data_IF_816974684812
#
_entry.id   IF_816974684812
#
_cell.length_a   1.000
_cell.length_b   1.000
_cell.length_c   1.000
_cell.angle_alpha   90.00
_cell.angle_beta   90.00
_cell.angle_gamma   90.00
#
_symmetry.space_group_name_H-M   'P 1'
#
loop_
_entity.id
_entity.type
_entity.pdbx_description
1 polymer ?
#
# COMPACT_ATOMS: atom_id res chain seq x y z
N UNK A 1 10.13 -0.96 -45.63
CA UNK A 1 11.26 -0.73 -43.75
C UNK A 1 10.08 -0.98 -43.10
N UNK A 2 10.21 -1.67 -42.33
CA UNK A 2 8.39 -2.36 -41.57
C UNK A 2 7.92 -1.23 -40.36
N UNK A 3 7.36 -1.13 -40.00
CA UNK A 3 7.03 -0.13 -38.78
C UNK A 3 6.62 -1.23 -37.75
N UNK A 4 7.67 -1.11 -36.67
CA UNK A 4 7.48 -2.04 -35.67
C UNK A 4 6.58 -1.02 -34.43
N UNK A 5 5.68 -0.65 -34.21
CA UNK A 5 5.11 -0.54 -33.37
C UNK A 5 4.88 -1.75 -32.12
N UNK A 6 4.95 -1.03 -30.92
CA UNK A 6 4.76 -2.04 -29.77
C UNK A 6 3.61 -2.73 -29.61
N UNK A 7 3.21 -4.12 -29.97
CA UNK A 7 1.85 -4.55 -29.82
C UNK A 7 1.52 -4.61 -28.38
N UNK A 8 0.46 -3.76 -28.03
CA UNK A 8 -0.38 -4.11 -26.58
C UNK A 8 -0.68 -5.43 -26.06
N UNK A 9 0.41 -5.83 -25.59
CA UNK A 9 -0.53 -7.62 -24.90
C UNK A 9 -1.42 -7.38 -24.19
N UNK A 10 -2.49 -7.61 -24.93
CA UNK A 10 -4.04 -7.73 -23.82
C UNK A 10 -3.45 -8.88 -22.55
N UNK A 11 -4.01 -8.28 -21.89
CA UNK A 11 -3.06 -9.04 -20.06
C UNK A 11 -4.70 -9.82 -19.99
N UNK A 12 -5.07 -11.01 -20.20
CA UNK A 12 -5.57 -12.78 -20.24
C UNK A 12 -5.95 -12.68 -18.43
N UNK A 13 -6.51 -12.43 -17.77
CA UNK A 13 -6.21 -13.24 -16.34
C UNK A 13 -6.09 -14.42 -15.80
N UNK A 14 -5.29 -14.25 -14.65
CA UNK A 14 -4.26 -15.66 -14.41
C UNK A 14 -5.18 -16.23 -13.43
N UNK A 15 -5.83 -17.65 -13.74
CA UNK A 15 -7.12 -17.95 -12.21
C UNK A 15 -6.33 -18.27 -11.42
N UNK A 16 -5.12 -18.37 -11.21
CA UNK A 16 -4.78 -19.00 -9.41
C UNK A 16 -4.55 -17.74 -8.54
N UNK A 17 -5.30 -16.59 -9.01
CA UNK A 17 -5.68 -15.80 -8.14
C UNK A 17 -7.11 -15.47 -7.03
N UNK A 18 -7.89 -17.04 -7.59
CA UNK A 18 -9.07 -16.86 -7.31
C UNK A 18 -9.33 -17.41 -5.64
N UNK A 19 -9.85 -16.83 -4.98
CA UNK A 19 -10.29 -17.06 -3.57
C UNK A 19 -11.41 -18.31 -3.32
N UNK A 20 -10.83 -19.41 -3.15
CA UNK A 20 -11.40 -20.33 -2.88
C UNK A 20 -12.95 -20.20 -2.31
N UNK A 21 -14.49 -20.34 -3.16
CA UNK A 21 -15.55 -20.68 -2.52
C UNK A 21 -16.79 -21.46 -3.40
N UNK A 22 -16.69 -22.72 -3.04
CA UNK A 22 -17.59 -23.77 -3.58
C UNK A 22 -18.42 -23.44 -4.50
N UNK A 23 -18.23 -25.10 -5.23
CA UNK A 23 -18.33 -25.61 -5.95
C UNK A 23 -20.23 -25.49 -6.74
N UNK A 24 -20.23 -25.00 -8.02
CA UNK A 24 -21.20 -24.51 -8.04
C UNK A 24 -21.59 -24.25 -9.59
N UNK A 25 -21.49 -25.56 -10.12
CA UNK A 25 -21.87 -25.47 -12.25
C UNK A 25 -22.75 -24.85 -12.79
N UNK A 26 -22.45 -23.61 -13.21
CA UNK A 26 -23.71 -22.97 -13.95
C UNK A 26 -23.40 -22.40 -15.24
N UNK A 27 -24.23 -22.28 -16.53
CA UNK A 27 -23.61 -22.32 -17.89
C UNK A 27 -23.45 -20.80 -18.27
N UNK A 28 -22.71 -20.38 -18.96
CA UNK A 28 -22.17 -19.04 -19.73
C UNK A 28 -23.40 -18.11 -20.13
N UNK A 29 -23.94 -17.46 -19.76
CA UNK A 29 -25.22 -16.36 -20.26
C UNK A 29 -24.16 -15.05 -20.76
N UNK A 30 -24.27 -15.33 -22.39
CA UNK A 30 -23.22 -13.81 -22.60
C UNK A 30 -24.18 -12.72 -22.78
N UNK A 31 -24.31 -11.85 -21.58
CA UNK A 31 -24.89 -10.78 -21.49
C UNK A 31 -24.01 -9.54 -21.41
N UNK A 32 -23.59 -8.66 -22.40
CA UNK A 32 -23.07 -7.72 -22.47
C UNK A 32 -23.48 -6.57 -21.17
N UNK A 33 -22.51 -6.10 -20.31
CA UNK A 33 -23.08 -5.32 -19.33
C UNK A 33 -22.02 -3.60 -20.47
N UNK A 34 -23.28 -2.51 -20.85
CA UNK A 34 -22.77 -1.48 -20.99
C UNK A 34 -21.41 -0.72 -20.17
N UNK A 35 -20.11 -0.88 -20.88
CA UNK A 35 -19.09 -0.50 -20.60
C UNK A 35 -19.74 1.23 -20.49
N UNK A 36 -19.57 1.73 -18.92
CA UNK A 36 -20.13 3.08 -19.04
C UNK A 36 -18.20 3.49 -19.72
N UNK A 37 -18.32 5.08 -20.30
CA UNK A 37 -16.86 5.46 -21.05
C UNK A 37 -16.27 5.74 -19.52
N UNK A 38 -14.89 5.37 -20.55
CA UNK A 38 -13.84 5.36 -19.78
C UNK A 38 -13.19 6.86 -19.22
N UNK A 39 -13.96 7.64 -18.73
CA UNK A 39 -13.77 9.11 -18.41
C UNK A 39 -12.22 8.94 -17.57
N UNK A 40 -11.06 9.73 -18.01
CA UNK A 40 -9.57 10.07 -17.46
C UNK A 40 -9.77 10.97 -16.72
N UNK A 41 -9.36 10.74 -15.69
CA UNK A 41 -9.29 12.23 -14.57
C UNK A 41 -8.87 13.37 -15.10
N UNK A 42 -9.48 14.56 -15.28
CA UNK A 42 -9.28 15.53 -15.61
C UNK A 42 -7.88 16.44 -15.22
N UNK A 43 -7.24 15.72 -14.11
CA UNK A 43 -5.76 16.27 -13.22
C UNK A 43 -5.13 14.93 -13.48
N UNK A 44 -4.89 13.76 -13.23
CA UNK A 44 -4.23 13.18 -12.73
C UNK A 44 -3.74 12.99 -14.87
N UNK A 45 -5.12 12.45 -15.76
CA UNK A 45 -4.82 12.15 -16.94
C UNK A 45 -4.91 10.75 -16.94
N UNK A 46 -5.51 10.22 -15.80
CA UNK A 46 -5.11 8.54 -15.86
C UNK A 46 -6.99 8.27 -15.76
N UNK A 47 -7.15 6.91 -16.48
CA UNK A 47 -8.34 6.66 -15.72
C UNK A 47 -8.18 5.67 -14.24
N UNK A 48 -9.36 5.30 -13.86
CA UNK A 48 -9.56 4.59 -12.24
C UNK A 48 -8.93 3.31 -12.63
N UNK A 49 -8.63 2.59 -13.70
CA UNK A 49 -7.96 1.14 -13.85
C UNK A 49 -6.55 1.64 -14.19
N UNK A 50 -6.58 2.13 -14.75
CA UNK A 50 -4.86 2.19 -14.82
C UNK A 50 -4.35 3.14 -13.37
N UNK A 51 -5.08 4.38 -13.05
CA UNK A 51 -4.13 4.55 -11.94
C UNK A 51 -4.73 3.37 -10.70
N UNK A 52 -4.96 2.60 -10.52
CA UNK A 52 -5.14 1.39 -9.51
C UNK A 52 -3.70 0.07 -10.33
N UNK A 53 -3.84 -0.34 -11.60
CA UNK A 53 -2.65 -0.63 -12.34
C UNK A 53 -1.28 -0.12 -12.03
N UNK A 54 -0.69 0.68 -11.77
CA UNK A 54 -0.50 2.02 -11.16
C UNK A 54 0.32 2.02 -9.87
N UNK A 55 -0.45 2.06 -8.85
CA UNK A 55 -0.61 1.61 -7.08
C UNK A 55 0.33 0.27 -7.22
N UNK A 56 -0.35 -0.69 -7.69
CA UNK A 56 -0.06 -2.26 -8.28
C UNK A 56 1.33 -2.56 -8.72
N UNK A 57 1.81 -1.76 -9.57
CA UNK A 57 3.08 -1.88 -9.60
C UNK A 57 4.11 -1.17 -9.10
N UNK A 58 3.76 -0.16 -8.39
CA UNK A 58 4.50 0.61 -7.43
C UNK A 58 4.50 -0.45 -6.26
N UNK A 59 3.43 -0.90 -5.71
CA UNK A 59 3.62 -1.94 -4.58
C UNK A 59 4.80 -3.16 -4.67
N UNK A 60 4.66 -3.56 -6.23
CA UNK A 60 5.48 -4.83 -6.27
C UNK A 60 7.07 -4.68 -6.25
N UNK A 61 7.50 -3.07 -6.95
CA UNK A 61 8.41 -2.51 -7.48
C UNK A 61 9.02 -2.24 -6.02
N UNK A 62 8.49 -1.47 -5.13
CA UNK A 62 9.07 -1.79 -3.70
C UNK A 62 8.87 -2.92 -2.73
N UNK A 63 8.25 -4.38 -3.04
CA UNK A 63 8.86 -5.15 -2.58
C UNK A 63 9.95 -5.83 -3.38
N UNK A 64 9.96 -5.62 -4.45
CA UNK A 64 11.81 -6.37 -5.28
C UNK A 64 12.91 -5.36 -4.76
N UNK A 65 12.41 -4.69 -4.82
CA UNK A 65 13.44 -3.09 -3.68
C UNK A 65 13.94 -3.41 -2.21
N UNK A 66 13.21 -3.84 -1.81
CA UNK A 66 13.00 -4.45 0.23
C UNK A 66 14.04 -5.96 -0.49
N UNK A 67 13.96 -6.80 -1.14
CA UNK A 67 14.48 -7.81 -1.60
C UNK A 67 15.85 -7.48 -1.77
N UNK A 68 15.91 -6.39 -3.08
CA UNK A 68 18.01 -6.25 -2.77
C UNK A 68 18.32 -5.31 -1.64
N UNK A 69 17.74 -4.79 -0.44
CA UNK A 69 18.49 -3.85 0.22
C UNK A 69 18.44 -5.01 1.64
N UNK A 70 17.43 -5.79 2.15
CA UNK A 70 17.44 -6.55 3.16
C UNK A 70 17.53 -8.03 2.90
N UNK A 71 18.03 -8.98 2.02
CA UNK A 71 18.16 -9.91 1.75
C UNK A 71 19.13 -10.55 1.17
N UNK A 72 20.04 -11.88 1.98
CA UNK A 72 21.10 -11.99 0.34
C UNK A 72 20.05 -13.14 -0.51
N UNK A 73 19.69 -12.45 -1.48
CA UNK A 73 18.92 -12.90 -2.83
C UNK A 73 20.23 -12.94 -3.58
N UNK A 74 20.49 -14.10 -4.38
CA UNK A 74 20.97 -14.40 -5.90
C UNK A 74 21.03 -13.14 -6.59
N UNK A 75 21.52 -12.97 -7.46
CA UNK A 75 22.16 -11.46 -8.91
C UNK A 75 20.45 -12.15 -9.93
N UNK A 76 20.50 -13.30 -10.35
CA UNK A 76 19.34 -13.39 -10.91
C UNK A 76 18.05 -13.54 -10.51
N UNK A 77 17.61 -13.84 -9.38
CA UNK A 77 16.45 -13.79 -8.24
C UNK A 77 16.34 -11.97 -7.61
N UNK A 78 16.93 -11.17 -8.14
CA UNK A 78 16.71 -9.87 -7.97
C UNK A 78 16.10 -9.85 -9.47
N UNK A 79 16.50 -9.86 -10.74
CA UNK A 79 16.22 -9.81 -11.54
C UNK A 79 14.83 -10.11 -12.62
N UNK A 80 14.58 -10.93 -12.13
CA UNK A 80 13.18 -11.36 -11.83
C UNK A 80 12.11 -10.47 -11.87
N UNK A 81 12.13 -9.58 -11.39
CA UNK A 81 10.90 -7.95 -10.97
C UNK A 81 10.00 -9.45 -10.49
N UNK A 82 9.77 -9.99 -9.35
CA UNK A 82 8.83 -10.74 -9.12
C UNK A 82 7.61 -10.36 -8.38
N UNK A 83 7.67 -9.14 -7.49
CA UNK A 83 6.33 -8.74 -6.85
C UNK A 83 6.32 -8.89 -6.17
N UNK A 84 6.52 -10.26 -5.47
CA UNK A 84 6.29 -11.10 -4.34
C UNK A 84 7.08 -10.91 -3.04
N UNK A 85 6.28 -11.48 -1.70
CA UNK A 85 7.20 -11.09 -1.14
C UNK A 85 8.79 -11.00 -0.69
N UNK A 86 9.37 -10.11 0.16
CA UNK A 86 10.95 -10.08 -0.10
C UNK A 86 11.45 -11.11 0.82
N UNK A 87 10.59 -11.72 1.87
CA UNK A 87 11.72 -12.07 2.83
C UNK A 87 10.54 -12.96 3.24
N UNK A 88 11.85 -14.74 2.96
CA UNK A 88 11.38 -15.78 3.45
C UNK A 88 11.22 -16.01 5.36
N UNK A 89 10.25 -16.12 6.29
CA UNK A 89 10.01 -16.44 6.79
C UNK A 89 10.70 -17.50 8.12
N UNK A 90 11.41 -18.30 7.53
CA UNK A 90 12.12 -19.27 8.09
C UNK A 90 12.62 -18.70 9.43
N UNK A 91 13.87 -18.07 9.65
CA UNK A 91 14.35 -17.50 10.33
C UNK A 91 14.41 -16.03 9.96
N UNK A 92 13.66 -14.83 11.15
CA UNK A 92 14.33 -13.77 10.66
C UNK A 92 15.15 -13.35 11.50
N UNK A 93 15.98 -12.67 11.35
CA UNK A 93 17.05 -12.19 11.76
C UNK A 93 16.73 -11.21 13.39
N UNK A 94 17.66 -11.05 14.42
CA UNK A 94 17.18 -10.70 15.42
C UNK A 94 17.04 -9.00 15.41
N UNK A 95 16.17 -8.74 16.03
CA UNK A 95 15.48 -7.46 16.33
C UNK A 95 16.49 -6.81 17.02
N UNK A 96 17.13 -5.24 16.27
CA UNK A 96 18.09 -4.17 17.42
C UNK A 96 17.54 -3.06 16.95
N UNK A 97 18.26 -1.99 17.68
CA UNK A 97 17.26 -0.85 17.31
C UNK A 97 18.57 -0.18 16.25
N UNK A 98 19.85 -0.31 16.15
CA UNK A 98 20.40 -0.04 15.33
C UNK A 98 19.60 -0.18 14.00
N UNK A 99 19.60 -1.51 13.80
CA UNK A 99 18.86 -2.56 12.30
C UNK A 99 17.43 -1.80 12.45
N UNK A 100 16.42 -1.31 13.12
CA UNK A 100 15.30 -0.72 13.23
C UNK A 100 15.61 1.12 12.40
N UNK A 101 16.75 1.42 12.82
CA UNK A 101 16.98 2.81 12.20
C UNK A 101 17.71 2.84 10.73
N UNK A 102 18.60 1.85 10.94
CA UNK A 102 18.83 1.71 9.05
C UNK A 102 17.81 1.53 8.33
N UNK A 103 16.96 0.52 8.76
CA UNK A 103 15.91 0.27 7.87
C UNK A 103 14.77 1.05 7.64
N UNK A 104 14.38 1.62 8.82
CA UNK A 104 13.75 3.24 8.28
C UNK A 104 14.35 4.14 7.36
N UNK A 105 15.72 4.58 7.47
CA UNK A 105 15.85 5.36 6.57
C UNK A 105 16.07 4.89 4.99
N UNK A 106 16.13 3.62 4.60
CA UNK A 106 15.75 3.11 3.77
C UNK A 106 14.39 3.05 3.30
N UNK A 107 13.41 2.76 4.02
CA UNK A 107 11.92 3.29 3.88
C UNK A 107 11.74 4.71 3.98
N UNK A 108 12.31 5.32 4.03
CA UNK A 108 11.99 6.45 3.97
C UNK A 108 12.48 7.02 2.43
N UNK A 109 13.34 6.31 2.18
CA UNK A 109 14.03 6.58 0.83
C UNK A 109 12.43 5.92 -0.61
N UNK A 110 12.43 4.71 -0.48
CA UNK A 110 11.10 4.50 -1.08
C UNK A 110 10.36 4.52 -0.89
N UNK A 111 9.61 5.65 0.21
CA UNK A 111 8.41 6.79 -0.04
C UNK A 111 8.86 7.83 -0.42
N UNK A 112 9.98 8.64 -0.44
CA UNK A 112 10.66 9.27 -1.38
C UNK A 112 10.27 9.26 -2.81
N UNK A 113 10.90 8.17 -3.19
CA UNK A 113 11.26 8.04 -4.86
C UNK A 113 9.55 7.61 -5.21
N UNK A 114 8.86 6.81 -4.48
CA UNK A 114 7.15 6.55 -4.60
C UNK A 114 6.94 7.79 -4.84
N UNK A 115 7.18 8.91 -4.07
CA UNK A 115 6.52 10.34 -3.95
C UNK A 115 6.84 11.02 -5.65
N UNK A 116 7.81 10.94 -5.64
CA UNK A 116 8.45 11.40 -7.59
C UNK A 116 7.29 11.06 -8.51
N UNK A 117 7.50 10.09 -8.60
CA UNK A 117 6.38 8.82 -9.52
C UNK A 117 4.72 9.19 -9.20
N UNK A 118 4.47 9.29 -7.92
CA UNK A 118 3.33 9.64 -7.74
C UNK A 118 2.47 10.67 -8.68
N UNK A 119 1.21 10.33 -9.71
CA UNK A 119 0.17 11.02 -10.25
C UNK A 119 -0.17 12.28 -9.65
N UNK A 120 0.44 13.46 -10.29
CA UNK A 120 -0.13 14.56 -9.86
C UNK A 120 0.99 15.04 -8.68
N UNK A 121 1.93 14.58 -8.20
CA UNK A 121 3.09 15.26 -7.11
C UNK A 121 3.46 16.41 -7.93
N UNK A 122 4.48 16.32 -9.10
CA UNK A 122 4.93 17.47 -9.66
C UNK A 122 4.01 18.49 -9.91
N UNK A 123 2.41 18.65 -9.65
CA UNK A 123 1.50 19.92 -9.90
C UNK A 123 1.68 20.35 -8.42
N UNK A 124 2.62 19.94 -7.22
CA UNK A 124 2.28 20.43 -5.93
C UNK A 124 3.62 21.38 -5.49
N UNK A 125 2.83 22.52 -5.17
CA UNK A 125 3.97 23.68 -4.90
C UNK A 125 5.15 22.72 -3.74
N UNK A 126 6.17 23.60 -3.26
CA UNK A 126 7.52 22.82 -2.64
C UNK A 126 6.89 22.66 -1.52
N UNK A 127 6.42 23.67 -0.54
CA UNK A 127 5.61 22.91 0.82
C UNK A 127 4.76 22.10 0.94
N UNK A 128 3.91 22.15 -0.33
CA UNK A 128 3.18 20.76 -0.58
C UNK A 128 3.60 19.64 -0.67
N UNK A 129 4.52 19.00 -1.35
CA UNK A 129 5.46 18.53 -1.40
C UNK A 129 6.20 17.46 -0.27
N UNK A 130 6.14 18.97 0.75
CA UNK A 130 7.04 18.11 1.87
C UNK A 130 5.90 18.19 2.93
N UNK A 131 5.16 18.64 3.20
CA UNK A 131 3.47 17.70 3.32
C UNK A 131 2.75 16.72 3.02
N UNK A 132 2.89 16.44 1.93
CA UNK A 132 2.46 15.10 1.07
C UNK A 132 3.43 14.05 1.02
N UNK A 133 4.77 14.22 1.72
CA UNK A 133 6.34 13.16 1.98
C UNK A 133 5.42 12.78 3.23
N UNK A 134 5.87 13.60 3.99
CA UNK A 134 5.42 13.46 5.31
C UNK A 134 4.07 12.35 5.43
N UNK A 135 3.56 12.87 5.26
CA UNK A 135 1.79 11.66 4.96
C UNK A 135 2.25 10.51 4.06
N UNK A 136 2.91 10.55 3.56
CA UNK A 136 3.11 9.71 2.37
C UNK A 136 4.08 8.64 2.87
N UNK A 137 5.14 8.89 4.03
CA UNK A 137 6.21 7.94 4.51
C UNK A 137 5.43 7.37 5.62
N UNK A 138 4.42 8.04 6.53
CA UNK A 138 3.86 7.57 7.49
C UNK A 138 3.10 6.11 6.93
N UNK A 139 1.95 6.74 6.06
CA UNK A 139 1.36 5.53 5.55
C UNK A 139 1.95 4.38 4.94
N UNK A 140 3.31 4.55 4.02
CA UNK A 140 3.65 3.56 3.42
C UNK A 140 4.69 2.53 4.22
N UNK A 141 5.10 3.28 4.89
CA UNK A 141 6.07 2.11 6.05
C UNK A 141 4.93 1.31 6.78
N UNK A 142 3.68 1.85 7.70
CA UNK A 142 3.26 1.54 8.54
C UNK A 142 2.55 0.50 7.42
N UNK A 143 1.92 0.31 6.22
CA UNK A 143 1.22 -0.09 5.57
C UNK A 143 2.44 -1.69 5.11
N UNK A 144 3.30 -0.96 4.29
CA UNK A 144 4.33 -1.82 3.81
C UNK A 144 4.51 -3.08 4.91
N UNK A 145 5.12 -2.98 5.98
CA UNK A 145 5.38 -3.76 7.25
C UNK A 145 3.96 -4.51 7.16
N UNK A 146 2.79 -4.05 7.30
CA UNK A 146 1.63 -5.06 7.57
C UNK A 146 1.61 -6.03 6.06
N UNK A 147 1.62 -5.69 5.16
CA UNK A 147 1.51 -6.48 3.83
C UNK A 147 2.62 -7.69 3.98
N UNK A 148 4.16 -7.31 4.49
CA UNK A 148 5.17 -7.98 4.24
C UNK A 148 4.80 -8.98 5.72
N UNK A 149 4.16 -8.38 6.80
CA UNK A 149 4.48 -9.66 7.76
C UNK A 149 3.03 -10.34 7.87
N UNK A 150 1.73 -10.05 7.28
CA UNK A 150 0.72 -10.88 6.51
C UNK A 150 1.04 -12.11 5.78
N UNK A 151 2.09 -11.36 4.68
CA UNK A 151 2.40 -12.35 3.48
C UNK A 151 3.30 -13.76 4.32
N UNK A 152 4.44 -12.68 4.67
CA UNK A 152 5.22 -13.83 5.05
C UNK A 152 5.04 -15.05 6.23
N UNK A 153 4.15 -14.19 6.80
CA UNK A 153 3.65 -15.25 8.49
C UNK A 153 2.09 -15.90 8.00
N UNK A 154 1.88 -16.96 7.72
CA UNK A 154 0.65 -17.44 7.12
C UNK A 154 -0.43 -17.53 8.49
N UNK A 155 0.76 -17.28 9.58
CA UNK A 155 -0.06 -18.06 10.63
C UNK A 155 0.50 -17.05 12.15
N UNK A 156 -0.51 -16.73 12.84
CA UNK A 156 -0.05 -15.24 13.85
C UNK A 156 1.35 -15.96 15.01
N UNK A 157 2.29 -15.46 15.00
CA UNK A 157 3.40 -16.15 16.18
C UNK A 157 3.15 -15.57 17.54
N UNK A 158 3.68 -16.49 17.98
CA UNK A 158 3.45 -15.85 19.66
C UNK A 158 4.74 -14.16 19.81
N UNK A 159 4.08 -13.62 20.17
CA UNK A 159 4.55 -11.94 20.26
C UNK A 159 6.57 -12.43 20.94
N UNK A 160 7.08 -11.32 19.91
CA UNK A 160 8.52 -11.33 20.13
C UNK A 160 8.51 -10.45 21.68
N UNK A 161 9.48 -11.10 22.09
CA UNK A 161 10.12 -10.19 23.52
C UNK A 161 10.61 -8.79 23.28
N UNK A 162 10.11 -8.19 22.53
CA UNK A 162 10.35 -6.83 22.04
C UNK A 162 9.88 -5.97 23.64
N UNK A 163 10.72 -5.25 24.10
CA UNK A 163 9.95 -4.27 25.50
C UNK A 163 9.83 -3.14 25.27
N UNK A 164 10.56 -2.49 24.00
CA UNK A 164 10.26 -1.15 23.06
C UNK A 164 9.00 -1.28 22.53
N UNK A 165 8.15 -0.37 22.23
CA UNK A 165 6.99 -0.51 21.44
C UNK A 165 6.51 -1.95 21.67
N UNK A 166 6.59 -2.88 22.32
CA UNK A 166 5.00 -3.92 22.02
C UNK A 166 3.99 -3.58 22.27
N UNK A 167 3.29 -3.04 23.07
CA UNK A 167 2.15 -1.97 22.85
C UNK A 167 1.70 -1.64 21.90
N UNK A 168 2.81 -0.94 21.02
CA UNK A 168 2.08 -0.66 19.57
C UNK A 168 1.76 -1.29 18.78
N UNK A 169 3.09 -2.83 18.71
CA UNK A 169 3.05 -4.16 18.30
C UNK A 169 2.13 -5.10 18.10
N UNK A 170 1.80 -5.15 19.78
CA UNK A 170 0.40 -6.12 19.89
C UNK A 170 -0.63 -5.16 19.05
N UNK A 171 -1.02 -4.01 19.27
CA UNK A 171 -2.46 -3.14 18.81
C UNK A 171 -2.08 -3.28 17.03
N UNK A 172 -1.05 -2.86 16.43
CA UNK A 172 -0.41 -2.81 14.83
C UNK A 172 -0.99 -4.18 14.27
N UNK A 173 -0.80 -5.07 15.04
CA UNK A 173 -1.26 -6.72 14.68
C UNK A 173 -2.71 -6.85 14.87
N UNK A 174 -3.49 -6.37 16.06
CA UNK A 174 -4.59 -6.69 16.14
C UNK A 174 -5.84 -5.84 14.90
N UNK A 175 -5.46 -4.65 14.77
CA UNK A 175 -6.05 -3.72 13.92
C UNK A 175 -5.63 -3.67 12.80
N UNK A 176 -4.13 -4.19 12.06
CA UNK A 176 -4.32 -4.15 10.88
C UNK A 176 -3.75 -5.32 9.95
N UNK A 177 -2.66 -6.05 10.84
CA UNK A 177 -2.41 -7.21 10.07
C UNK A 177 -3.53 -8.41 10.07
N UNK A 178 -4.21 -8.41 11.63
CA UNK A 178 -5.35 -9.35 11.99
C UNK A 178 -6.69 -9.00 10.41
N UNK A 179 -7.02 -7.75 10.25
CA UNK A 179 -7.96 -7.46 9.20
C UNK A 179 -7.34 -8.09 8.02
N UNK A 180 -6.14 -7.42 7.35
CA UNK A 180 -5.77 -7.75 6.30
C UNK A 180 -6.06 -9.10 5.94
N UNK A 181 -5.12 -10.10 6.98
CA UNK A 181 -5.24 -11.70 6.72
C UNK A 181 -6.90 -11.99 6.80
N UNK A 182 -7.44 -11.34 7.41
CA UNK A 182 -8.91 -11.93 7.89
C UNK A 182 -9.92 -12.00 6.40
N UNK A 183 -9.95 -10.57 5.32
CA UNK A 183 -9.94 -10.19 4.72
C UNK A 183 -9.64 -10.65 3.69
N UNK A 184 -8.42 -11.27 3.54
CA UNK A 184 -7.56 -12.15 2.24
C UNK A 184 -7.23 -10.82 1.26
N UNK A 185 -6.98 -9.87 2.01
CA UNK A 185 -7.02 -8.58 0.60
C UNK A 185 -5.94 -9.27 -0.48
N UNK A 186 -6.05 -8.45 -1.98
CA UNK A 186 -5.52 -8.95 -2.76
C UNK A 186 -4.33 -7.97 -3.11
N UNK A 187 -3.55 -8.21 -4.07
CA UNK A 187 -2.60 -7.09 -4.13
C UNK A 187 -2.78 -5.18 -4.64
N UNK A 188 -4.15 -5.88 -5.40
CA UNK A 188 -5.00 -4.53 -5.62
C UNK A 188 -5.80 -4.12 -4.43
N UNK A 189 -6.32 -4.74 -4.00
CA UNK A 189 -7.28 -4.11 -2.66
C UNK A 189 -6.13 -3.68 -1.70
N UNK A 190 -4.85 -4.25 -1.35
CA UNK A 190 -3.66 -3.62 -0.82
C UNK A 190 -3.31 -2.11 -1.21
N UNK A 191 -2.58 -2.53 -2.38
CA UNK A 191 -2.10 -0.65 -3.53
C UNK A 191 -3.56 -0.05 -3.28
N UNK A 192 -4.68 -0.13 -3.48
CA UNK A 192 -5.39 0.87 -3.38
C UNK A 192 -5.62 1.40 -1.93
N UNK A 193 -5.78 0.62 -0.68
CA UNK A 193 -5.80 0.86 0.64
C UNK A 193 -5.11 1.74 0.84
N UNK A 194 -3.64 1.50 0.53
CA UNK A 194 -2.49 2.15 0.49
C UNK A 194 -2.23 3.82 -0.26
N UNK A 195 -2.95 3.53 -1.35
CA UNK A 195 -3.19 4.83 -1.77
C UNK A 195 -3.90 5.96 -1.70
N UNK A 196 -4.78 5.27 -0.86
CA UNK A 196 -6.11 5.99 -0.56
C UNK A 196 -5.76 6.63 1.03
N UNK A 197 -4.64 5.43 1.84
CA UNK A 197 -4.41 6.47 3.16
C UNK A 197 -2.94 7.68 2.79
N UNK A 198 -2.43 7.51 1.86
CA UNK A 198 -1.38 8.54 1.69
C UNK A 198 -2.44 9.55 1.37
N UNK A 199 -2.98 10.04 0.41
CA UNK A 199 -4.18 10.93 -0.35
C UNK A 199 -4.82 11.68 0.94
N UNK A 200 -5.22 10.49 1.89
CA UNK A 200 -6.24 11.23 3.42
C UNK A 200 -5.62 11.36 4.17
N UNK A 201 -4.30 10.71 4.87
CA UNK A 201 -3.75 10.19 6.26
C UNK A 201 -3.70 12.46 6.71
N UNK A 202 -2.88 12.97 5.38
CA UNK A 202 -2.60 14.13 5.75
C UNK A 202 -4.04 15.49 5.15
N UNK A 203 -5.61 15.16 5.06
CA UNK A 203 -6.00 15.84 4.21
C UNK A 203 -6.37 17.37 5.38
N UNK A 204 -6.33 16.77 6.38
CA UNK A 204 -6.57 18.43 7.25
C UNK A 204 -5.36 19.34 7.30
N UNK A 205 -3.91 18.97 6.78
CA UNK A 205 -3.12 19.85 6.48
C UNK A 205 -2.81 20.39 5.00
N UNK A 206 -3.57 19.88 4.35
CA UNK A 206 -3.41 20.13 2.46
C UNK A 206 -4.20 21.13 2.39
N UNK A 207 -3.46 22.27 1.36
CA UNK A 207 -4.29 23.45 0.81
C UNK A 207 -5.36 23.10 0.07
N UNK A 208 -6.21 23.68 -0.48
CA UNK A 208 -6.92 23.89 -1.29
C UNK A 208 -7.07 22.91 -2.47
N UNK A 209 -5.77 23.33 -3.19
CA UNK A 209 -5.25 22.83 -4.72
C UNK A 209 -4.76 21.23 -4.43
N UNK A 210 -4.10 21.16 -2.60
CA UNK A 210 -3.63 19.54 -2.77
C UNK A 210 -4.74 18.29 -2.45
N UNK A 211 -6.14 19.44 -2.22
CA UNK A 211 -7.63 18.66 -1.48
C UNK A 211 -7.82 18.45 -2.82
N UNK A 212 -7.79 19.57 -4.18
CA UNK A 212 -8.41 18.66 -5.46
C UNK A 212 -7.76 17.33 -5.78
N UNK A 213 -6.58 17.66 -5.65
CA UNK A 213 -5.50 15.84 -6.03
C UNK A 213 -6.24 14.96 -5.54
N UNK A 214 -6.12 15.36 -4.31
CA UNK A 214 -6.48 14.49 -3.32
C UNK A 214 -7.89 13.44 -3.37
N UNK A 215 -8.70 14.26 -4.06
CA UNK A 215 -10.61 13.96 -4.30
C UNK A 215 -10.16 13.38 -5.24
N UNK A 216 -9.67 13.61 -6.32
CA UNK A 216 -9.58 12.86 -7.55
C UNK A 216 -8.89 11.56 -7.50
N UNK A 217 -7.96 11.35 -6.99
CA UNK A 217 -7.19 10.06 -6.52
C UNK A 217 -8.17 9.18 -5.89
N UNK A 218 -9.53 9.87 -4.54
CA UNK A 218 -10.14 9.02 -4.31
C UNK A 218 -11.04 8.69 -4.65
N UNK A 219 -11.44 9.48 -6.05
CA UNK A 219 -12.87 9.08 -7.09
C UNK A 219 -12.25 8.15 -7.94
N UNK A 220 -11.22 8.22 -8.27
CA UNK A 220 -10.45 7.44 -9.76
C UNK A 220 -10.42 6.12 -8.96
N UNK A 221 -9.56 5.89 -7.38
CA UNK A 221 -9.09 4.33 -7.35
C UNK A 221 -10.55 3.60 -6.73
N UNK A 222 -11.57 4.69 -5.88
CA UNK A 222 -12.77 4.19 -5.62
C UNK A 222 -13.49 3.39 -6.98
N UNK A 223 -13.25 4.38 -7.84
CA UNK A 223 -14.05 3.71 -9.58
C UNK A 223 -13.32 3.03 -10.22
N UNK A 224 -11.65 2.93 -10.10
CA UNK A 224 -11.07 1.26 -10.43
C UNK A 224 -11.51 0.07 -9.68
N UNK A 225 -11.35 0.11 -8.31
CA UNK A 225 -11.97 -0.66 -7.35
C UNK A 225 -13.24 -1.38 -7.87
N UNK A 226 -14.20 -0.47 -7.89
CA UNK A 226 -15.43 -0.47 -8.42
C UNK A 226 -15.63 -1.59 -9.49
N UNK A 227 -14.67 -1.34 -10.50
CA UNK A 227 -14.71 -1.92 -11.42
C UNK A 227 -13.89 -3.24 -11.73
N UNK A 228 -12.86 -3.32 -10.76
CA UNK A 228 -12.18 -4.66 -10.26
C UNK A 228 -13.26 -5.66 -9.69
N UNK A 229 -14.09 -5.08 -8.96
CA UNK A 229 -14.71 -6.19 -8.31
C UNK A 229 -16.30 -6.41 -9.20
N UNK A 230 -16.78 -6.03 -10.09
CA UNK A 230 -17.67 -5.60 -11.62
C UNK A 230 -17.18 -7.42 -12.13
N UNK A 231 -15.48 -7.35 -12.26
CA UNK A 231 -15.30 -8.49 -13.03
C UNK A 231 -14.75 -9.58 -11.76
N UNK A 232 -15.19 -9.47 -10.78
CA UNK A 232 -14.89 -10.51 -10.23
C UNK A 232 -16.17 -11.33 -8.99
N UNK A 233 -17.23 -10.18 -9.03
CA UNK A 233 -18.77 -10.49 -8.36
C UNK A 233 -19.97 -10.21 -9.48
N UNK A 234 -20.70 -10.90 -9.44
CA UNK A 234 -21.89 -10.98 -10.23
C UNK A 234 -23.25 -9.78 -9.06
N UNK A 235 -22.79 -9.97 -7.74
CA UNK A 235 -23.69 -9.35 -6.53
C UNK A 235 -23.22 -8.24 -6.28
N UNK A 236 -24.04 -7.02 -6.33
CA UNK A 236 -23.70 -5.67 -5.79
C UNK A 236 -23.03 -5.31 -4.67
N UNK A 237 -24.17 -6.29 -3.55
CA UNK A 237 -24.11 -5.98 -2.56
C UNK A 237 -22.43 -6.98 -2.04
N UNK A 238 -21.75 -7.90 -2.14
CA UNK A 238 -20.31 -7.97 -2.60
C UNK A 238 -19.69 -7.21 -2.62
N UNK A 239 -19.73 -6.37 -3.78
CA UNK A 239 -18.95 -5.56 -3.87
C UNK A 239 -19.08 -4.26 -2.88
N UNK A 240 -20.41 -3.67 -2.28
CA UNK A 240 -20.39 -3.02 -1.93
C UNK A 240 -20.03 -2.93 0.09
N UNK A 241 -19.87 -4.53 0.39
CA UNK A 241 -19.47 -4.80 1.67
C UNK A 241 -17.75 -5.30 1.30
N UNK A 242 -17.38 -5.22 0.28
CA UNK A 242 -15.32 -5.22 0.39
C UNK A 242 -15.31 -3.76 0.18
N UNK A 243 -15.71 -2.78 -0.39
CA UNK A 243 -15.34 -1.61 -0.62
C UNK A 243 -15.34 -0.81 1.21
N UNK A 244 -16.59 -1.18 1.72
CA UNK A 244 -16.89 -1.09 3.03
C UNK A 244 -16.03 -1.66 3.93
N UNK A 245 -15.56 -2.37 3.95
CA UNK A 245 -14.55 -2.92 4.61
C UNK A 245 -13.17 -2.62 4.49
N UNK A 246 -13.05 -2.14 3.67
CA UNK A 246 -11.41 -1.40 2.86
C UNK A 246 -11.58 -0.14 3.35
N UNK A 247 -12.68 0.88 3.39
CA UNK A 247 -13.01 2.43 4.04
C UNK A 247 -12.99 2.13 5.98
N UNK A 248 -13.50 1.04 6.30
CA UNK A 248 -13.56 0.99 7.42
C UNK A 248 -11.75 0.82 8.27
N UNK A 249 -10.70 -0.26 7.25
CA UNK A 249 -9.65 -0.74 7.37
C UNK A 249 -8.86 0.83 7.66
N UNK A 250 -9.02 1.72 6.80
CA UNK A 250 -8.37 2.96 6.19
C UNK A 250 -8.31 3.61 7.84
N UNK A 251 -9.90 3.69 7.96
CA UNK A 251 -9.66 4.39 9.70
C UNK A 251 -9.14 3.89 10.68
N UNK A 252 -8.70 2.78 10.59
CA UNK A 252 -7.77 2.24 11.70
C UNK A 252 -6.28 2.45 11.61
N UNK A 253 -6.07 2.47 9.91
CA UNK A 253 -4.72 2.53 9.77
C UNK A 253 -4.30 4.52 9.85
N UNK A 254 -4.93 4.81 10.37
CA UNK A 254 -4.71 6.26 10.80
C UNK A 254 -4.59 6.26 12.37
N UNK A 255 -5.58 5.50 12.80
CA UNK A 255 -5.33 5.64 14.18
C UNK A 255 -4.04 5.26 14.67
N UNK A 256 -3.36 4.08 13.86
CA UNK A 256 -2.17 3.21 14.07
C UNK A 256 -1.07 4.37 13.44
N UNK A 257 -1.41 4.96 12.69
CA UNK A 257 -0.80 6.08 12.30
C UNK A 257 0.02 7.62 13.67
N UNK A 258 -1.25 7.72 13.85
CA UNK A 258 -1.31 8.76 15.38
C UNK A 258 -0.65 8.03 16.42
N UNK A 259 -0.71 6.68 16.84
CA UNK A 259 -0.02 5.82 17.68
C UNK A 259 1.65 6.02 17.52
N UNK A 260 1.73 5.49 16.28
CA UNK A 260 3.16 5.65 16.30
C UNK A 260 4.15 6.51 16.42
N UNK A 261 3.54 7.69 16.14
CA UNK A 261 3.86 9.03 15.95
C UNK A 261 4.02 9.27 17.73
N UNK A 262 2.76 9.08 18.05
CA UNK A 262 2.96 9.32 20.10
C UNK A 262 4.38 8.52 20.54
N UNK A 263 4.01 6.75 20.16
CA UNK A 263 5.31 6.48 20.51
C UNK A 263 6.55 6.79 20.11
N UNK A 264 6.92 7.30 18.91
CA UNK A 264 8.40 7.97 18.55
C UNK A 264 8.10 9.00 19.88
N UNK A 265 7.68 10.09 19.70
CA UNK A 265 7.45 11.37 20.68
C UNK A 265 7.63 10.69 22.03
N UNK A 266 7.15 9.68 22.65
CA UNK A 266 7.28 9.44 23.89
C UNK A 266 8.97 8.92 23.91
N UNK A 267 9.06 7.92 23.11
CA UNK A 267 10.84 7.22 23.39
C UNK A 267 11.57 8.46 23.35
N UNK A 268 11.42 9.39 22.34
CA UNK A 268 12.34 10.95 22.79
C UNK A 268 12.49 11.45 23.86
N UNK A 269 11.31 11.59 23.82
CA UNK A 269 10.99 12.74 25.32
C UNK A 269 11.73 11.78 26.56
N UNK A 270 11.78 10.51 26.67
CA UNK A 270 12.66 9.91 27.78
C UNK A 270 14.49 9.99 27.36
N UNK A 271 14.30 10.22 26.04
CA UNK A 271 15.96 9.73 25.65
C UNK A 271 16.12 8.68 25.28
N UNK A 272 15.29 7.80 24.98
CA UNK A 272 15.20 6.22 24.91
C UNK A 272 16.48 5.62 23.47
N UNK A 273 16.43 6.37 22.36
CA UNK A 273 17.01 6.36 21.39
C UNK A 273 16.78 7.58 20.39
N UNK A 274 18.28 8.42 19.59
CA UNK A 274 18.25 9.44 18.86
C UNK A 274 17.73 9.39 16.85
N UNK A 275 16.52 9.96 16.95
CA UNK A 275 16.21 9.98 15.49
C UNK A 275 16.87 10.89 15.01
N UNK A 276 17.35 10.55 13.84
CA UNK A 276 18.07 11.56 12.91
C UNK A 276 16.59 12.68 12.61
N UNK A 277 17.49 14.13 12.01
CA UNK A 277 16.65 14.85 11.68
C UNK A 277 15.78 14.81 10.12
N UNK A 278 15.66 13.67 9.71
CA UNK A 278 14.59 13.71 8.57
C UNK A 278 13.56 13.03 9.21
N UNK A 279 13.76 11.43 10.53
CA UNK A 279 12.81 10.68 10.92
C UNK A 279 12.09 11.51 11.60
N UNK A 280 12.81 12.72 12.26
CA UNK A 280 12.24 13.42 13.43
C UNK A 280 11.38 14.15 12.72
N UNK A 281 11.54 15.09 11.39
CA UNK A 281 10.49 15.62 10.43
C UNK A 281 9.71 15.17 10.04
N UNK A 282 9.87 13.61 9.72
CA UNK A 282 8.69 12.81 9.43
C UNK A 282 7.54 12.17 10.68
N UNK A 283 8.18 12.27 11.80
CA UNK A 283 7.24 11.42 12.77
C UNK A 283 7.06 12.36 13.98
N UNK A 284 7.87 13.14 13.98
CA UNK A 284 7.48 14.39 15.39
C UNK A 284 7.84 15.63 14.80
N UNK A 285 6.59 16.08 15.24
CA UNK A 285 5.80 17.69 15.05
C UNK A 285 6.16 17.95 16.30
#
# INVERSE_FOLDING_TARGET
MSDNSPEMVDFKFDPSEMPSTSDGSMQRSERTPSRQSIESSKILTMNGEELLRFYVDQLKMSMDRRRMIFTETALLAVIEDRGDVPFDAREPPPHSLKRQYESQRFDNLLAFDFCKCCPGFDLLAQMEKAIFYRSCSLAYCLLDIAWITVQAYQVELPEPVVILFLGFVRRFNEAICRPIRTLKLTHVEFAALKALCIWKLGYCEFTPSMKVIGKEHEEAILHGLHNYYEDLYEDSNEISMRLGNLILLMGTVFEMNQLIMETYKSAELFALFKLDALSKSLLTL
#
